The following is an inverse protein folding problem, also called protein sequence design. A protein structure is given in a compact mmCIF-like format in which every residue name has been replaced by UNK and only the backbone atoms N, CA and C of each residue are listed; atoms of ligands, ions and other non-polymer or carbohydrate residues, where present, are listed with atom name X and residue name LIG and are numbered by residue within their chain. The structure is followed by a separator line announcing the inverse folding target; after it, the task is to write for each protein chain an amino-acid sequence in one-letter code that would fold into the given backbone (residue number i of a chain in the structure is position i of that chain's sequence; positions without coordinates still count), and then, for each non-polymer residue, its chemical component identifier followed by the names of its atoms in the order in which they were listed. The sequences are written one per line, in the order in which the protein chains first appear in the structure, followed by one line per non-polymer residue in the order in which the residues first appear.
data_IF_583083404015
#
_entry.id   IF_583083404015
#
_cell.length_a   1.000
_cell.length_b   1.000
_cell.length_c   1.000
_cell.angle_alpha   90.00
_cell.angle_beta   90.00
_cell.angle_gamma   90.00
#
_symmetry.space_group_name_H-M   'P 1'
#
loop_
_entity.id
_entity.type
_entity.pdbx_description
1 polymer ?
#
# COMPACT_ATOMS: atom_id res chain seq x y z
N UNK A 1 8.98 6.57 11.19
CA UNK A 1 9.00 5.32 10.22
C UNK A 1 8.36 6.15 9.19
N UNK A 2 9.17 5.65 8.13
CA UNK A 2 8.28 6.52 6.58
C UNK A 2 7.22 6.01 6.12
N UNK A 3 6.25 6.71 5.37
CA UNK A 3 4.96 6.49 5.19
C UNK A 3 5.66 7.42 3.98
N UNK A 4 4.98 6.42 2.26
CA UNK A 4 5.25 7.04 1.21
C UNK A 4 3.97 7.07 0.38
N UNK A 5 3.10 7.95 0.21
CA UNK A 5 1.86 8.09 -0.77
C UNK A 5 2.47 8.32 -2.29
N UNK A 6 1.67 7.24 -3.13
CA UNK A 6 2.19 7.19 -4.10
C UNK A 6 0.70 8.41 -4.88
N UNK A 7 0.82 9.97 -5.35
CA UNK A 7 -0.44 10.53 -5.48
C UNK A 7 -0.18 10.83 -6.76
N UNK A 8 -1.43 10.94 -7.79
CA UNK A 8 -0.93 11.70 -9.21
C UNK A 8 -2.68 11.74 -9.64
N UNK A 9 -2.84 13.26 -10.42
CA UNK A 9 -4.83 12.91 -11.10
C UNK A 9 -4.74 12.81 -12.16
N UNK A 10 -3.63 11.88 -12.52
CA UNK A 10 -3.94 10.99 -13.95
C UNK A 10 -3.67 9.44 -13.43
N UNK A 11 -5.00 8.92 -13.85
CA UNK A 11 -5.46 7.63 -14.77
C UNK A 11 -4.33 6.76 -15.19
N UNK A 12 -3.77 6.05 -14.65
CA UNK A 12 -2.54 5.13 -15.75
C UNK A 12 -1.34 5.70 -15.29
N UNK A 13 -0.91 6.59 -14.74
CA UNK A 13 0.18 7.12 -14.58
C UNK A 13 1.32 6.00 -13.73
N UNK A 14 1.03 5.06 -13.52
CA UNK A 14 1.64 3.83 -12.96
C UNK A 14 1.55 3.62 -11.63
N UNK A 15 0.93 4.25 -10.88
CA UNK A 15 0.54 4.43 -9.03
C UNK A 15 0.77 3.42 -8.35
N UNK A 16 -0.06 2.38 -8.49
CA UNK A 16 -0.44 1.04 -8.40
C UNK A 16 0.62 0.27 -8.41
N UNK A 17 1.17 0.16 -9.63
CA UNK A 17 2.53 -0.34 -10.09
C UNK A 17 3.66 -0.19 -9.27
N UNK A 18 3.64 1.42 -9.07
CA UNK A 18 5.21 1.47 -8.56
C UNK A 18 4.79 1.62 -6.89
N UNK A 19 4.00 1.52 -6.75
CA UNK A 19 3.53 0.86 -4.83
C UNK A 19 3.74 -0.48 -4.59
N UNK A 20 3.34 -1.63 -5.78
CA UNK A 20 3.12 -2.89 -5.69
C UNK A 20 4.42 -3.27 -5.76
N UNK A 21 5.64 -2.42 -6.49
CA UNK A 21 6.98 -3.09 -6.87
C UNK A 21 7.65 -2.37 -5.76
N UNK A 22 7.46 -1.28 -4.88
CA UNK A 22 8.10 -0.55 -3.82
C UNK A 22 7.97 -1.37 -2.73
N UNK A 23 6.86 -2.42 -2.53
CA UNK A 23 6.28 -2.39 -1.32
C UNK A 23 6.80 -4.06 -1.11
N UNK A 24 6.73 -4.75 -2.67
CA UNK A 24 7.02 -5.83 -2.80
C UNK A 24 9.01 -6.22 -2.85
N UNK A 25 9.45 -5.33 -2.95
CA UNK A 25 10.70 -5.45 -3.03
C UNK A 25 11.39 -5.04 -1.52
N UNK A 26 10.48 -4.00 -0.85
CA UNK A 26 11.00 -3.93 0.79
C UNK A 26 11.18 -5.40 1.43
N UNK A 27 9.60 -5.66 0.80
CA UNK A 27 8.97 -6.89 1.69
C UNK A 27 10.17 -8.12 1.27
N UNK A 28 10.62 -8.19 0.28
CA UNK A 28 11.44 -9.65 -0.04
C UNK A 28 13.03 -9.43 0.43
N UNK A 29 13.37 -7.68 0.93
CA UNK A 29 13.99 -7.72 1.69
C UNK A 29 14.49 -8.00 2.90
N UNK A 30 13.24 -8.63 3.89
CA UNK A 30 12.64 -8.79 4.86
C UNK A 30 12.49 -7.55 6.03
N UNK A 31 11.89 -6.26 5.27
CA UNK A 31 11.33 -5.55 5.75
C UNK A 31 10.03 -6.22 6.04
N UNK A 32 9.03 -5.39 7.17
CA UNK A 32 7.67 -5.67 7.47
C UNK A 32 7.24 -4.37 6.47
N UNK A 33 6.24 -4.57 6.16
CA UNK A 33 5.90 -3.69 4.86
C UNK A 33 3.86 -4.08 5.12
N UNK A 34 3.44 -2.73 5.41
CA UNK A 34 2.11 -2.45 4.93
C UNK A 34 1.87 -1.71 3.79
N UNK A 35 0.82 -1.94 2.58
CA UNK A 35 0.34 -1.17 1.70
C UNK A 35 -0.52 -1.03 1.80
N UNK A 36 -1.50 0.28 1.61
CA UNK A 36 -2.87 0.44 2.06
C UNK A 36 -3.22 1.01 0.56
N UNK A 37 -4.75 0.21 0.26
CA UNK A 37 -5.25 1.20 -0.99
C UNK A 37 -5.84 1.37 -0.73
N UNK A 38 -6.27 2.50 -1.16
CA UNK A 38 -7.20 3.68 -0.76
C UNK A 38 -7.96 3.99 -2.33
N UNK A 39 -7.57 3.48 -3.40
CA UNK A 39 -8.49 3.62 -4.96
C UNK A 39 -9.75 2.66 -4.59
N UNK A 40 -10.55 3.35 -4.75
CA UNK A 40 -12.02 2.69 -4.79
C UNK A 40 -12.27 1.53 -5.75
N UNK A 41 -11.14 0.94 -6.55
CA UNK A 41 -10.73 -0.10 -7.64
C UNK A 41 -10.35 -1.79 -7.22
N UNK A 42 -9.84 -1.19 -5.54
CA UNK A 42 -8.87 -1.98 -5.36
C UNK A 42 -8.29 -2.83 -6.15
N UNK A 43 -6.81 -2.15 -6.78
CA UNK A 43 -6.14 -2.86 -7.65
C UNK A 43 -5.02 -3.62 -6.94
N UNK A 44 -4.32 -3.17 -5.78
CA UNK A 44 -3.40 -3.75 -5.06
C UNK A 44 -4.07 -4.49 -4.08
N UNK A 45 -4.98 -4.94 -3.79
CA UNK A 45 -6.00 -5.90 -2.74
C UNK A 45 -6.21 -7.06 -4.24
N UNK A 46 -6.25 -6.84 -5.28
CA UNK A 46 -6.93 -7.95 -6.23
C UNK A 46 -5.58 -8.53 -6.72
N UNK A 47 -4.15 -8.04 -7.29
CA UNK A 47 -3.06 -8.65 -7.48
C UNK A 47 -2.78 -9.09 -6.11
N UNK A 48 -2.78 -8.53 -4.59
CA UNK A 48 -2.49 -9.66 -3.38
C UNK A 48 -2.91 -10.83 -3.39
N UNK A 49 -4.58 -11.13 -3.75
CA UNK A 49 -5.45 -12.06 -3.65
C UNK A 49 -5.02 -13.21 -4.87
N UNK A 50 -4.46 -12.42 -5.85
CA UNK A 50 -3.55 -13.86 -7.24
C UNK A 50 -2.64 -14.45 -6.61
N UNK A 51 -2.62 -14.31 -5.20
CA UNK A 51 -1.12 -15.20 -4.18
C UNK A 51 0.48 -14.98 -4.93
N UNK A 52 0.60 -13.65 -5.15
CA UNK A 52 2.14 -13.12 -5.52
C UNK A 52 2.33 -12.59 -4.33
N UNK A 53 1.52 -11.94 -3.32
CA UNK A 53 2.23 -10.88 -2.21
C UNK A 53 3.08 -12.07 -1.12
N UNK A 54 4.08 -11.38 -1.36
CA UNK A 54 5.42 -11.58 -0.43
C UNK A 54 4.93 -11.89 1.45
N UNK A 55 5.28 -12.54 1.63
CA UNK A 55 5.25 -13.06 3.22
C UNK A 55 4.78 -11.81 3.99
N UNK A 56 5.88 -11.11 3.93
CA UNK A 56 6.37 -9.86 5.07
C UNK A 56 5.72 -8.30 4.45
N UNK A 57 4.58 -8.98 3.25
CA UNK A 57 3.78 -7.31 2.73
C UNK A 57 2.00 -8.00 2.80
N UNK A 58 1.77 -6.78 4.02
CA UNK A 58 0.18 -6.90 4.52
C UNK A 58 -0.41 -5.93 3.23
N UNK A 59 -1.40 -6.26 2.72
CA UNK A 59 -2.22 -5.08 2.33
C UNK A 59 -4.01 -4.74 2.62
N UNK A 60 -4.26 -3.72 2.76
CA UNK A 60 -4.99 -3.09 3.53
C UNK A 60 -5.80 -2.89 2.86
N UNK A 61 -7.02 -3.18 2.65
CA UNK A 61 -8.01 -2.79 1.56
C UNK A 61 -9.43 -1.86 2.44
N UNK A 62 -9.69 -0.96 1.67
CA UNK A 62 -10.99 0.44 1.96
C UNK A 62 -10.95 0.91 3.02
N UNK A 63 -9.73 1.51 3.23
CA UNK A 63 -9.68 2.37 4.14
C UNK A 63 -10.48 3.68 4.01
N UNK A 64 -11.93 4.10 4.58
CA UNK A 64 -11.85 5.40 4.31
C UNK A 64 -11.70 6.53 4.52
N UNK A 65 -11.91 7.55 3.83
CA UNK A 65 -11.13 8.83 3.66
C UNK A 65 -10.97 9.50 5.20
N UNK A 66 -11.76 9.14 6.14
CA UNK A 66 -11.82 9.91 7.56
C UNK A 66 -11.22 9.49 8.35
N UNK A 67 -10.96 8.05 7.89
CA UNK A 67 -9.75 7.39 8.76
C UNK A 67 -8.12 7.22 8.59
N UNK A 68 -7.88 7.39 6.99
CA UNK A 68 -6.93 7.12 6.49
C UNK A 68 -5.71 7.19 7.94
N UNK A 69 -5.70 8.90 8.27
CA UNK A 69 -4.78 8.73 8.76
C UNK A 69 -4.60 8.26 10.51
N UNK A 70 -5.74 7.64 10.93
CA UNK A 70 -5.27 6.53 11.88
C UNK A 70 -5.33 5.65 11.53
N UNK A 71 -5.25 5.21 10.53
CA UNK A 71 -4.78 3.75 10.02
C UNK A 71 -3.04 3.72 9.58
N UNK A 72 -2.69 5.00 8.70
CA UNK A 72 -1.81 5.20 8.81
C UNK A 72 -1.16 5.16 9.97
N UNK A 73 -1.37 6.07 10.87
CA UNK A 73 -0.72 5.99 12.38
C UNK A 73 -0.67 4.64 13.50
N UNK A 74 -1.81 3.85 13.61
CA UNK A 74 -2.03 2.22 13.74
C UNK A 74 -0.77 1.40 12.77
N UNK A 75 -0.84 1.08 11.41
CA UNK A 75 0.26 0.73 10.90
C UNK A 75 1.94 0.66 10.96
N UNK A 76 2.02 2.21 10.94
CA UNK A 76 3.09 2.67 11.11
C UNK A 76 3.56 2.51 12.72
N UNK A 77 3.01 2.29 13.62
CA UNK A 77 3.39 1.32 15.02
C UNK A 77 3.86 0.08 14.46
N UNK A 78 3.57 -0.49 13.83
CA UNK A 78 3.67 -2.04 13.31
C UNK A 78 4.67 -2.31 12.80
N UNK A 79 4.95 -1.49 11.41
CA UNK A 79 5.32 -1.94 10.27
C UNK A 79 6.57 -0.65 10.09
N UNK A 80 7.87 -1.52 9.42
CA UNK A 80 8.71 -0.14 9.37
C UNK A 80 8.74 0.94 8.45
N UNK A 81 7.84 -0.11 7.33
CA UNK A 81 7.44 1.23 6.05
C UNK A 81 6.12 0.92 5.54
N UNK A 82 5.39 1.98 5.60
CA UNK A 82 4.17 2.34 5.57
C UNK A 82 3.77 2.42 4.05
N UNK A 83 3.08 2.33 2.47
CA UNK A 83 2.93 2.76 1.35
C UNK A 83 1.53 2.80 1.18
N UNK A 84 1.12 3.66 0.40
CA UNK A 84 -0.09 4.27 0.51
C UNK A 84 -0.41 4.43 -1.27
N UNK A 85 -1.44 3.96 -1.38
CA UNK A 85 -1.99 3.89 -3.53
C UNK A 85 -2.93 4.87 -3.27
N UNK A 86 -2.86 6.41 -3.59
CA UNK A 86 -3.96 7.43 -3.67
C UNK A 86 -5.07 7.29 -4.66
N UNK A 87 -6.53 7.26 -4.70
CA UNK A 87 -6.86 7.61 -5.73
C UNK A 87 -6.18 8.57 -6.97
N UNK A 88 -6.55 9.08 -8.24
CA UNK A 88 -6.92 9.37 -9.30
C UNK A 88 -6.48 9.25 -10.88
#
# INVERSE_FOLDING_TARGET
MPVISFASPKGGAGKTTAAILLASELARKGAGVTLIDCDPRQWCVKWAEGGKAPEALRVLAKVDEDKIIDVIEAEAAQSPFVIVDLEG
#
